data_IF_873290869968
#
_entry.id   IF_873290869968
#
_cell.length_a   1.000
_cell.length_b   1.000
_cell.length_c   1.000
_cell.angle_alpha   90.00
_cell.angle_beta   90.00
_cell.angle_gamma   90.00
#
_symmetry.space_group_name_H-M   'P 1'
#
loop_
_entity.id
_entity.type
_entity.pdbx_description
1 polymer ?
#
# COMPACT_ATOMS: atom_id res chain seq x y z
N UNK A 1 18.72 -25.52 16.55
CA UNK A 1 18.35 -24.45 15.55
C UNK A 1 18.03 -23.29 16.24
N UNK A 2 18.09 -22.02 15.35
CA UNK A 2 16.95 -21.21 15.56
C UNK A 2 15.88 -20.88 14.71
N UNK A 3 14.76 -20.50 14.72
CA UNK A 3 13.63 -20.56 14.21
C UNK A 3 12.88 -19.17 14.53
N UNK A 4 11.86 -18.37 13.75
CA UNK A 4 11.09 -17.93 14.24
C UNK A 4 9.37 -18.61 13.74
N UNK A 5 9.00 -18.93 15.03
CA UNK A 5 7.30 -18.41 15.53
C UNK A 5 6.60 -17.60 15.51
N UNK A 6 5.29 -17.23 14.39
CA UNK A 6 4.94 -15.82 14.36
C UNK A 6 5.79 -14.71 14.88
N UNK A 7 7.04 -15.13 14.10
CA UNK A 7 7.85 -13.62 14.41
C UNK A 7 8.93 -13.66 16.04
N UNK A 8 8.57 -14.53 16.27
CA UNK A 8 9.23 -14.47 17.59
C UNK A 8 10.21 -15.79 17.66
N UNK A 9 11.46 -15.19 17.86
CA UNK A 9 12.80 -16.34 18.20
C UNK A 9 12.17 -17.44 18.85
N UNK A 10 12.84 -18.40 18.33
CA UNK A 10 12.33 -19.86 19.36
C UNK A 10 13.96 -20.69 19.57
N UNK A 11 14.15 -21.29 20.20
CA UNK A 11 15.53 -22.36 20.10
C UNK A 11 14.60 -23.77 19.86
N UNK A 12 14.64 -24.41 18.82
CA UNK A 12 14.21 -25.45 18.51
C UNK A 12 15.62 -27.00 18.54
N UNK A 13 14.80 -27.91 18.57
CA UNK A 13 15.93 -29.11 17.57
C UNK A 13 16.37 -29.30 16.51
N UNK A 14 17.57 -29.96 16.22
CA UNK A 14 17.53 -30.03 14.73
C UNK A 14 17.12 -30.69 13.99
N UNK A 15 16.38 -30.35 13.16
CA UNK A 15 15.88 -31.11 11.93
C UNK A 15 14.31 -31.74 12.12
N UNK A 16 13.82 -30.86 13.25
CA UNK A 16 12.50 -30.49 13.66
C UNK A 16 11.53 -30.32 12.33
N UNK A 17 10.45 -30.91 11.72
CA UNK A 17 8.99 -30.83 11.32
C UNK A 17 8.62 -29.43 11.55
N UNK A 18 7.64 -29.00 10.63
CA UNK A 18 6.71 -27.81 10.34
C UNK A 18 5.59 -28.07 11.31
N UNK A 19 5.50 -29.66 11.40
CA UNK A 19 4.05 -30.00 11.82
C UNK A 19 4.45 -30.36 13.50
N UNK A 20 5.71 -30.91 13.39
CA UNK A 20 5.72 -31.10 15.15
C UNK A 20 6.00 -29.68 15.67
N UNK A 21 6.93 -28.23 15.38
CA UNK A 21 6.82 -27.12 15.87
C UNK A 21 5.25 -26.63 15.98
N UNK A 22 4.09 -26.88 14.92
CA UNK A 22 2.96 -26.58 15.29
C UNK A 22 2.58 -27.38 16.40
N UNK A 23 2.63 -28.72 16.99
CA UNK A 23 2.51 -29.24 17.84
C UNK A 23 2.67 -28.97 19.20
N UNK A 24 4.06 -28.44 19.06
CA UNK A 24 4.55 -27.41 20.33
C UNK A 24 4.11 -26.52 20.97
N UNK A 25 4.14 -25.05 19.91
CA UNK A 25 3.83 -23.82 19.78
C UNK A 25 2.33 -23.80 19.43
N UNK A 26 1.62 -24.43 18.85
CA UNK A 26 -0.04 -24.26 18.92
C UNK A 26 -0.42 -25.31 17.94
N UNK A 27 -1.01 -26.62 18.99
CA UNK A 27 -1.32 -27.27 18.31
C UNK A 27 -3.11 -27.32 17.42
N UNK A 28 -3.57 -26.43 17.72
CA UNK A 28 -5.20 -25.75 17.52
C UNK A 28 -4.91 -25.02 16.32
N UNK A 29 -3.77 -24.70 15.74
CA UNK A 29 -3.81 -24.17 14.23
C UNK A 29 -4.46 -24.69 13.30
N UNK A 30 -5.15 -24.18 12.63
CA UNK A 30 -5.65 -24.44 11.40
C UNK A 30 -4.61 -24.29 9.97
N UNK A 31 -3.77 -23.10 9.84
CA UNK A 31 -2.87 -22.84 8.72
C UNK A 31 -1.62 -22.59 9.00
N UNK A 32 -0.73 -23.26 8.45
CA UNK A 32 0.83 -23.31 8.85
C UNK A 32 0.87 -22.20 7.37
N UNK A 33 1.95 -21.59 7.67
CA UNK A 33 2.42 -20.42 6.42
C UNK A 33 4.27 -20.76 7.01
N UNK A 34 5.04 -21.20 5.77
CA UNK A 34 6.21 -21.16 5.84
C UNK A 34 6.84 -20.10 4.86
N UNK A 35 7.72 -19.39 5.73
CA UNK A 35 8.24 -18.02 4.72
C UNK A 35 7.72 -17.76 3.98
N UNK A 36 6.49 -17.41 4.07
CA UNK A 36 5.44 -16.65 3.10
C UNK A 36 4.28 -17.47 2.63
N UNK A 37 4.36 -18.51 2.03
CA UNK A 37 4.04 -19.59 1.31
C UNK A 37 2.93 -20.46 2.46
N UNK A 38 1.54 -20.87 2.26
CA UNK A 38 0.87 -21.57 3.24
C UNK A 38 0.88 -23.15 2.38
N UNK A 39 1.56 -23.86 3.32
CA UNK A 39 1.57 -25.13 3.48
C UNK A 39 0.62 -26.34 3.85
N UNK A 40 0.60 -27.92 2.88
CA UNK A 40 -0.19 -28.85 3.55
C UNK A 40 0.92 -30.11 3.74
N UNK A 41 1.89 -29.95 2.93
CA UNK A 41 2.74 -31.28 4.02
C UNK A 41 3.66 -30.78 4.45
N UNK A 42 4.35 -31.49 5.38
CA UNK A 42 5.18 -31.20 6.42
C UNK A 42 6.61 -31.20 5.90
N UNK A 43 7.30 -30.47 6.40
CA UNK A 43 8.77 -29.96 5.65
C UNK A 43 9.84 -30.14 6.88
N UNK A 44 11.06 -30.04 6.67
CA UNK A 44 12.10 -30.41 7.89
C UNK A 44 12.16 -28.43 7.81
N UNK A 45 12.76 -28.10 8.51
CA UNK A 45 12.78 -26.69 9.36
C UNK A 45 14.29 -26.52 8.98
N UNK A 46 14.90 -24.89 8.72
CA UNK A 46 15.77 -25.02 8.34
C UNK A 46 16.18 -23.32 9.20
N UNK A 47 17.47 -23.56 9.70
CA UNK A 47 18.33 -21.69 10.47
C UNK A 47 17.41 -20.92 9.92
N UNK A 48 16.45 -19.72 11.31
CA UNK A 48 16.16 -19.13 10.37
C UNK A 48 14.59 -19.07 9.74
N UNK A 49 14.27 -20.12 9.56
CA UNK A 49 12.71 -20.62 8.67
C UNK A 49 11.67 -19.58 9.97
N UNK A 50 10.54 -19.14 9.21
CA UNK A 50 9.67 -18.37 9.72
C UNK A 50 8.21 -19.14 9.38
N UNK A 51 8.08 -19.92 10.65
CA UNK A 51 6.77 -20.61 10.54
C UNK A 51 5.62 -19.66 11.16
N UNK A 52 4.46 -19.45 10.53
CA UNK A 52 3.74 -18.39 11.20
C UNK A 52 2.26 -19.65 10.91
N UNK A 53 1.53 -19.77 12.76
CA UNK A 53 0.43 -20.25 12.99
C UNK A 53 -0.67 -19.74 13.01
N UNK A 54 -1.95 -20.53 12.60
CA UNK A 54 -3.21 -19.48 12.73
C UNK A 54 -3.94 -20.14 12.66
N UNK A 55 -4.97 -20.03 14.02
CA UNK A 55 -6.36 -20.85 14.35
C UNK A 55 -7.68 -19.68 13.51
N UNK A 56 -8.03 -20.11 13.22
CA UNK A 56 -9.05 -19.79 11.97
C UNK A 56 -10.91 -19.11 13.03
N UNK A 57 -11.23 -18.25 12.95
CA UNK A 57 -12.03 -17.41 13.62
C UNK A 57 -11.96 -16.86 15.06
N UNK A 58 -10.89 -17.22 15.62
CA UNK A 58 -10.06 -16.41 16.51
C UNK A 58 -9.50 -15.49 15.87
N UNK A 59 -9.88 -14.26 16.74
CA UNK A 59 -9.20 -12.67 16.82
C UNK A 59 -7.94 -13.05 17.64
N UNK A 60 -6.72 -12.38 17.25
CA UNK A 60 -5.43 -12.71 17.79
C UNK A 60 -5.12 -11.45 18.96
N UNK A 61 -4.11 -11.21 19.44
CA UNK A 61 -3.74 -10.18 20.45
C UNK A 61 -2.84 -9.26 19.80
N UNK A 62 -2.88 -8.22 19.67
CA UNK A 62 -2.65 -7.00 19.05
C UNK A 62 -1.40 -7.05 18.21
N UNK A 63 -0.16 -7.26 19.07
CA UNK A 63 0.94 -8.00 19.27
C UNK A 63 1.26 -9.61 18.00
N UNK A 64 0.09 -10.12 18.44
CA UNK A 64 0.02 -11.07 17.35
C UNK A 64 -0.13 -10.80 15.74
N UNK A 65 -1.55 -9.98 16.30
CA UNK A 65 -2.02 -9.34 15.01
C UNK A 65 -1.12 -8.83 13.68
N UNK A 66 -0.38 -7.95 14.15
CA UNK A 66 1.05 -7.80 13.74
C UNK A 66 1.91 -8.70 12.62
N UNK A 67 1.98 -9.74 13.53
CA UNK A 67 2.68 -10.41 13.14
C UNK A 67 2.32 -11.36 11.90
N UNK A 68 1.16 -11.54 12.40
CA UNK A 68 0.32 -12.61 11.28
C UNK A 68 -0.01 -11.88 10.31
N UNK A 69 0.02 -10.35 10.35
CA UNK A 69 -0.49 -9.43 9.02
C UNK A 69 0.81 -9.67 8.07
N UNK A 70 1.93 -9.83 8.39
CA UNK A 70 3.25 -10.14 7.45
C UNK A 70 3.71 -11.14 6.83
N UNK A 71 3.21 -12.49 7.84
CA UNK A 71 3.29 -13.60 7.83
C UNK A 71 3.33 -14.27 6.91
N UNK A 72 2.99 -13.43 5.50
CA UNK A 72 2.75 -13.32 3.81
C UNK A 72 3.84 -13.54 3.04
N UNK A 73 3.94 -11.85 4.03
CA UNK A 73 5.48 -11.58 3.21
C UNK A 73 6.14 -12.28 2.88
N UNK A 74 7.17 -11.74 1.67
CA UNK A 74 8.55 -12.66 1.86
C UNK A 74 9.20 -11.88 2.97
N UNK A 75 10.13 -13.03 3.08
CA UNK A 75 11.57 -12.32 4.66
C UNK A 75 12.11 -11.22 4.14
N UNK A 76 12.16 -10.39 5.33
CA UNK A 76 13.22 -8.93 5.29
C UNK A 76 12.01 -7.79 3.76
N UNK A 77 11.01 -8.10 3.57
CA UNK A 77 10.47 -7.28 2.89
C UNK A 77 9.73 -6.37 3.64
N UNK A 78 9.37 -6.91 4.77
CA UNK A 78 8.34 -6.03 5.59
C UNK A 78 9.27 -5.07 6.39
N UNK A 79 10.34 -5.28 6.71
CA UNK A 79 11.06 -4.01 7.31
C UNK A 79 11.53 -3.04 6.81
N UNK A 80 11.92 -3.27 4.88
CA UNK A 80 12.71 -2.20 4.68
C UNK A 80 10.58 -1.54 3.67
N UNK A 81 9.47 -2.24 3.79
CA UNK A 81 8.25 -1.41 4.02
C UNK A 81 8.14 -0.61 5.00
N UNK A 82 8.48 -1.09 6.24
CA UNK A 82 7.73 -0.40 7.27
C UNK A 82 8.53 0.74 7.72
N UNK A 83 9.83 0.75 7.39
CA UNK A 83 10.75 2.35 7.05
C UNK A 83 9.98 3.15 6.08
N UNK A 84 9.57 2.82 4.99
CA UNK A 84 8.81 3.43 3.91
C UNK A 84 7.95 4.71 4.37
N UNK A 85 8.53 5.80 4.00
CA UNK A 85 7.33 7.03 3.83
C UNK A 85 7.05 7.38 2.55
N UNK A 86 5.61 7.39 2.33
CA UNK A 86 5.03 7.94 1.62
C UNK A 86 3.77 8.89 1.51
N UNK A 87 3.53 10.09 0.25
CA UNK A 87 3.29 11.10 0.28
C UNK A 87 2.40 10.58 -0.82
N UNK A 88 0.77 10.80 -0.44
CA UNK A 88 -0.43 10.81 -1.49
C UNK A 88 -1.43 11.96 -1.87
N UNK A 89 -1.12 12.36 -2.51
CA UNK A 89 -1.40 14.02 -3.16
C UNK A 89 -2.60 13.86 -3.92
N UNK A 90 -3.78 14.24 -3.24
CA UNK A 90 -5.16 13.75 -3.90
C UNK A 90 -5.61 12.33 -3.47
N UNK A 91 -6.61 12.24 -3.21
CA UNK A 91 -7.55 11.03 -2.34
C UNK A 91 -8.54 10.58 -3.22
N UNK A 92 -8.93 11.01 -4.19
CA UNK A 92 -9.90 10.53 -5.28
C UNK A 92 -9.55 9.04 -5.62
N UNK A 93 -9.90 8.44 -6.83
CA UNK A 93 -10.15 7.34 -7.51
C UNK A 93 -8.70 6.76 -7.40
N UNK A 94 -7.63 7.43 -7.51
CA UNK A 94 -6.60 7.05 -7.51
C UNK A 94 -5.81 6.68 -6.25
N UNK A 95 -5.89 8.13 -5.73
CA UNK A 95 -4.86 7.94 -4.45
C UNK A 95 -5.51 7.44 -2.92
N UNK A 96 -7.19 6.67 -2.79
CA UNK A 96 -7.68 5.83 -2.45
C UNK A 96 -7.38 4.76 -2.33
N UNK A 97 -7.29 4.37 -4.11
CA UNK A 97 -7.04 2.85 -3.74
C UNK A 97 -5.42 2.83 -3.60
N UNK A 98 -5.13 3.66 -4.02
CA UNK A 98 -2.93 3.28 -3.46
C UNK A 98 -2.74 3.60 -1.62
N UNK A 99 -3.63 4.33 -1.27
CA UNK A 99 -3.66 4.35 0.23
C UNK A 99 -4.10 3.25 0.86
N UNK A 100 -5.20 2.25 0.25
CA UNK A 100 -5.82 1.21 0.81
C UNK A 100 -4.48 0.28 0.75
N UNK A 101 -4.20 -0.41 -0.33
CA UNK A 101 -3.31 -0.63 -0.90
C UNK A 101 -2.06 -0.79 -0.20
N UNK A 102 -1.15 -0.13 -0.55
CA UNK A 102 0.11 0.83 0.79
C UNK A 102 -0.13 -0.03 1.86
N UNK A 103 -1.28 0.31 2.79
CA UNK A 103 -1.62 0.15 4.51
C UNK A 103 -1.72 -1.32 4.34
N UNK A 104 -2.30 -2.05 3.19
CA UNK A 104 -2.51 -3.61 3.58
C UNK A 104 -1.17 -4.27 3.57
N UNK A 105 -0.21 -4.23 2.73
CA UNK A 105 1.32 -4.35 2.81
C UNK A 105 2.60 -3.47 3.65
N UNK A 106 1.85 -2.91 4.88
CA UNK A 106 2.28 -2.11 5.96
C UNK A 106 3.50 -1.16 5.68
N UNK A 107 2.81 -0.64 4.36
CA UNK A 107 4.67 0.77 4.62
C UNK A 107 3.96 1.42 5.60
N UNK A 108 5.33 2.12 6.38
CA UNK A 108 5.05 3.14 7.55
C UNK A 108 4.76 3.83 7.79
N UNK A 109 4.87 4.67 6.85
CA UNK A 109 3.60 5.99 6.97
C UNK A 109 3.31 6.24 6.01
N UNK A 110 2.43 6.74 6.23
CA UNK A 110 1.64 7.44 5.11
C UNK A 110 0.86 8.95 5.36
N UNK A 111 1.41 10.06 4.40
CA UNK A 111 1.11 11.27 4.59
C UNK A 111 -0.34 11.50 3.26
N UNK A 112 -1.38 11.43 3.91
CA UNK A 112 -2.55 11.47 3.07
C UNK A 112 -3.21 13.39 2.73
N UNK A 113 -3.00 13.80 1.53
CA UNK A 113 -3.24 14.76 1.51
C UNK A 113 -4.83 14.91 0.48
N UNK A 114 -5.47 15.81 0.96
CA UNK A 114 -6.71 16.05 0.18
C UNK A 114 -7.72 17.32 0.81
N UNK A 115 -8.70 18.10 0.02
CA UNK A 115 -8.76 19.14 0.31
C UNK A 115 -10.55 18.93 0.67
N UNK A 116 -11.03 18.17 -0.18
CA UNK A 116 -12.52 18.12 -0.31
C UNK A 116 -12.99 17.09 0.12
N UNK A 117 -14.67 17.04 0.55
CA UNK A 117 -15.63 16.40 1.79
C UNK A 117 -15.64 15.07 0.15
N UNK A 118 -16.41 13.90 0.81
CA UNK A 118 -16.71 12.65 0.43
C UNK A 118 -17.90 13.05 0.15
N UNK A 119 -18.37 12.97 -1.55
CA UNK A 119 -19.90 13.01 -2.28
C UNK A 119 -20.67 11.35 -3.00
N UNK A 120 -21.70 11.91 -3.07
CA UNK A 120 -22.20 11.03 -3.59
C UNK A 120 -21.45 10.01 -4.75
N UNK A 121 -21.51 11.36 -5.84
CA UNK A 121 -20.70 10.51 -6.70
C UNK A 121 -19.18 10.27 -6.99
N UNK A 122 -18.57 9.74 -6.03
CA UNK A 122 -17.23 9.97 -5.88
C UNK A 122 -17.41 8.11 -5.03
N UNK A 123 -18.75 7.67 -4.57
CA UNK A 123 -18.92 6.41 -4.25
C UNK A 123 -18.48 5.44 -5.70
N UNK A 124 -18.80 6.14 -6.68
CA UNK A 124 -18.59 4.84 -7.94
C UNK A 124 -17.06 4.59 -8.03
N UNK A 125 -16.14 5.05 -7.90
CA UNK A 125 -14.89 4.72 -7.92
C UNK A 125 -13.92 4.99 -6.82
N UNK A 126 -14.47 5.39 -6.01
CA UNK A 126 -13.57 5.93 -4.60
C UNK A 126 -13.56 5.31 -3.74
N UNK A 127 -12.30 4.88 -2.86
CA UNK A 127 -12.81 4.17 -1.38
C UNK A 127 -13.11 4.81 -0.25
N UNK A 128 -14.93 4.85 -0.56
CA UNK A 128 -15.66 5.59 0.60
C UNK A 128 -16.67 4.99 1.08
N UNK A 129 -17.52 4.95 1.95
CA UNK A 129 -18.56 4.54 1.93
C UNK A 129 -19.87 5.48 1.77
N UNK A 130 -20.70 4.76 1.85
CA UNK A 130 -22.04 5.92 2.21
C UNK A 130 -22.27 6.59 3.27
N UNK A 131 -21.70 5.85 4.73
CA UNK A 131 -21.62 6.58 5.79
C UNK A 131 -20.49 7.61 5.85
N UNK A 132 -19.55 8.10 4.32
CA UNK A 132 -18.56 8.76 4.57
C UNK A 132 -19.34 10.15 4.18
N UNK A 133 -20.10 10.28 3.79
CA UNK A 133 -20.78 11.21 2.80
C UNK A 133 -20.58 12.25 3.92
N UNK A 134 -19.87 13.47 3.39
CA UNK A 134 -20.04 14.68 3.90
C UNK A 134 -18.43 14.38 5.10
N UNK A 135 -18.14 13.87 5.26
CA UNK A 135 -16.56 13.86 5.43
C UNK A 135 -15.60 14.60 4.72
N UNK A 136 -14.19 15.03 5.34
CA UNK A 136 -13.34 15.10 4.48
C UNK A 136 -12.83 13.67 4.41
N UNK A 137 -12.37 13.50 3.15
CA UNK A 137 -11.82 12.63 2.73
C UNK A 137 -10.37 11.97 3.14
N UNK A 138 -9.42 13.06 3.23
CA UNK A 138 -8.62 12.93 4.07
C UNK A 138 -8.72 11.62 5.11
N UNK A 139 -9.86 12.61 6.40
CA UNK A 139 -10.51 11.61 7.77
C UNK A 139 -11.05 10.40 7.35
N UNK A 140 -12.05 10.20 6.71
CA UNK A 140 -12.36 9.30 6.07
C UNK A 140 -11.13 8.42 6.06
N UNK A 141 -10.48 8.36 4.74
CA UNK A 141 -9.36 7.38 4.56
C UNK A 141 -8.55 7.10 6.11
N UNK A 142 -8.24 8.10 6.66
CA UNK A 142 -7.37 7.60 8.01
C UNK A 142 -8.14 6.82 8.46
N UNK A 143 -9.91 6.68 9.22
CA UNK A 143 -10.27 6.12 9.61
C UNK A 143 -10.24 4.49 9.23
N UNK A 144 -10.55 4.59 8.09
CA UNK A 144 -10.51 3.33 6.58
C UNK A 144 -8.79 2.49 7.03
N UNK A 145 -7.62 3.56 7.17
CA UNK A 145 -6.72 2.44 7.10
C UNK A 145 -6.35 2.23 8.28
N UNK A 146 -6.73 2.68 9.51
CA UNK A 146 -6.56 2.54 11.08
C UNK A 146 -7.89 1.01 11.05
N UNK A 147 -8.98 0.57 10.72
CA UNK A 147 -9.12 -0.21 10.79
C UNK A 147 -8.51 -1.53 9.48
N UNK A 148 -8.13 -1.40 8.69
CA UNK A 148 -7.27 -1.97 8.08
C UNK A 148 -5.92 -2.38 8.35
N UNK A 149 -5.19 -1.66 8.52
CA UNK A 149 -3.65 -1.94 9.26
C UNK A 149 -3.74 -0.55 10.70
N UNK A 150 -3.50 -1.43 11.74
CA UNK A 150 -3.38 -0.33 13.24
C UNK A 150 -1.98 0.22 13.35
N UNK A 151 -1.13 -0.42 12.48
CA UNK A 151 0.36 -0.97 12.97
C UNK A 151 1.14 0.69 12.08
N UNK A 152 0.26 0.98 10.83
CA UNK A 152 0.72 2.30 9.96
C UNK A 152 0.79 3.40 10.67
N UNK A 153 1.37 4.55 10.81
CA UNK A 153 1.53 5.82 10.98
C UNK A 153 0.69 6.65 9.68
N UNK A 154 -0.58 7.45 10.12
CA UNK A 154 -0.94 7.96 9.15
C UNK A 154 -0.75 9.27 9.52
N UNK A 155 -0.46 9.99 8.70
CA UNK A 155 -0.46 11.52 8.68
C UNK A 155 -1.74 12.43 8.25
N UNK A 156 -2.44 13.07 8.00
CA UNK A 156 -3.28 13.91 7.22
C UNK A 156 -3.35 15.24 7.02
N UNK A 157 -3.68 15.70 5.93
CA UNK A 157 -3.34 17.20 5.81
C UNK A 157 -4.82 17.41 4.58
N UNK A 158 -5.69 18.08 5.67
CA UNK A 158 -6.96 18.73 4.67
C UNK A 158 -6.57 20.05 3.88
N UNK A 159 -5.75 20.20 3.53
CA UNK A 159 -5.64 21.08 2.71
C UNK A 159 -5.24 20.87 1.30
N UNK A 160 -5.53 22.56 0.81
CA UNK A 160 -4.91 22.46 -0.90
C UNK A 160 -3.78 22.70 -1.19
N UNK A 161 -3.13 21.90 -2.00
CA UNK A 161 -1.24 21.88 -1.50
C UNK A 161 -1.26 23.32 -2.85
N UNK A 162 0.55 23.81 -2.30
CA UNK A 162 0.58 25.10 -3.15
C UNK A 162 1.93 24.88 -3.01
N UNK A 163 2.74 25.83 -3.25
CA UNK A 163 4.31 25.82 -3.33
C UNK A 163 4.89 25.89 -1.37
N UNK A 164 4.05 27.49 -1.25
CA UNK A 164 4.04 27.37 0.38
C UNK A 164 3.98 26.60 1.14
N UNK A 165 2.86 25.63 0.85
CA UNK A 165 2.74 24.15 2.47
C UNK A 165 3.38 22.91 1.56
N UNK A 166 3.81 22.61 0.79
CA UNK A 166 4.12 21.80 0.03
C UNK A 166 5.34 21.00 0.81
N UNK A 167 6.35 21.64 1.91
CA UNK A 167 7.55 21.68 2.56
C UNK A 167 7.43 20.24 2.93
N UNK A 168 6.45 19.98 3.79
CA UNK A 168 6.29 18.24 4.41
C UNK A 168 6.84 17.51 3.20
N UNK A 169 7.08 17.74 2.64
CA UNK A 169 7.33 16.67 1.54
C UNK A 169 9.16 15.87 1.71
N UNK A 170 9.46 16.61 1.71
CA UNK A 170 11.15 16.29 1.87
C UNK A 170 10.95 15.47 3.00
N UNK A 171 10.03 14.94 3.86
CA UNK A 171 10.71 14.11 5.07
C UNK A 171 9.83 12.90 4.15
N UNK A 172 9.48 12.72 3.19
CA UNK A 172 9.00 11.22 2.55
C UNK A 172 10.26 10.26 1.91
N UNK A 173 10.19 9.35 1.33
CA UNK A 173 10.95 9.02 -0.06
C UNK A 173 10.21 8.66 -1.53
N UNK A 174 8.90 8.68 -1.44
CA UNK A 174 8.17 8.66 -2.51
C UNK A 174 6.96 9.76 -2.55
N UNK A 175 6.66 10.30 -3.46
CA UNK A 175 5.46 11.22 -3.54
C UNK A 175 4.45 10.48 -4.85
N UNK A 176 3.32 9.69 -4.53
CA UNK A 176 2.49 9.73 -5.42
C UNK A 176 1.34 10.78 -5.46
N UNK A 177 1.67 11.41 -6.63
CA UNK A 177 0.66 12.42 -7.39
C UNK A 177 -0.77 11.69 -7.99
N UNK A 178 -1.83 12.28 -7.33
CA UNK A 178 -3.15 11.35 -8.23
C UNK A 178 -4.28 13.21 -7.96
N UNK A 179 -3.86 14.09 -8.74
CA UNK A 179 -4.62 14.78 -8.21
C UNK A 179 -5.72 14.85 -9.74
N UNK A 180 -6.88 15.16 -9.72
CA UNK A 180 -7.62 15.54 -11.30
C UNK A 180 -7.29 16.88 -11.88
N UNK A 181 -7.10 17.63 -11.37
CA UNK A 181 -6.87 18.93 -12.40
C UNK A 181 -5.41 18.86 -12.94
N UNK A 182 -5.68 19.45 -14.34
CA UNK A 182 -4.02 18.67 -14.92
C UNK A 182 -3.14 20.21 -14.71
N UNK A 183 -4.02 21.67 -13.97
CA UNK A 183 -3.05 22.20 -13.75
C UNK A 183 -1.88 22.14 -12.26
N UNK A 184 -2.74 21.81 -11.63
CA UNK A 184 -2.15 21.61 -10.24
C UNK A 184 -1.69 20.47 -10.37
N UNK A 185 -1.43 19.58 -10.86
CA UNK A 185 -0.59 18.23 -11.21
C UNK A 185 0.67 18.68 -11.73
N UNK A 186 0.17 19.67 -13.01
CA UNK A 186 1.67 19.86 -13.55
C UNK A 186 2.65 21.13 -12.82
N UNK A 187 2.20 22.11 -12.21
CA UNK A 187 2.82 23.03 -11.06
C UNK A 187 3.44 21.99 -10.18
N UNK A 188 2.70 21.12 -9.37
CA UNK A 188 3.66 20.43 -7.90
C UNK A 188 4.40 19.52 -8.60
N UNK A 189 3.90 18.73 -9.92
CA UNK A 189 4.91 18.22 -10.58
C UNK A 189 6.18 18.58 -10.60
N UNK A 190 6.07 19.87 -11.61
CA UNK A 190 7.03 20.49 -11.68
C UNK A 190 7.94 20.95 -10.58
N UNK A 191 7.60 21.38 -9.45
CA UNK A 191 8.38 21.97 -8.39
C UNK A 191 8.72 20.66 -7.37
N UNK A 192 8.41 19.73 -7.02
CA UNK A 192 8.80 18.70 -6.69
C UNK A 192 9.94 18.23 -7.51
N UNK A 193 10.01 18.06 -8.89
CA UNK A 193 11.31 17.96 -9.56
C UNK A 193 12.46 18.39 -10.49
N UNK A 194 12.11 19.46 -9.95
CA UNK A 194 13.32 20.65 -9.66
C UNK A 194 13.92 20.90 -8.36
N UNK A 195 13.13 20.78 -7.07
CA UNK A 195 13.52 21.34 -5.71
C UNK A 195 13.70 20.18 -4.90
N UNK A 196 13.06 19.15 -5.16
CA UNK A 196 13.01 17.26 -4.28
C UNK A 196 13.94 16.52 -5.19
N UNK A 197 14.87 16.43 -5.78
CA UNK A 197 15.62 15.72 -6.49
C UNK A 197 15.49 14.36 -5.66
N UNK A 198 16.13 14.22 -4.89
CA UNK A 198 16.47 12.98 -3.94
C UNK A 198 15.16 12.15 -3.73
N UNK A 199 13.50 12.43 -4.39
CA UNK A 199 12.76 11.80 -4.32
C UNK A 199 11.98 11.35 -5.40
N UNK A 200 11.36 9.91 -5.17
CA UNK A 200 10.53 9.57 -6.32
C UNK A 200 9.06 10.61 -6.49
N UNK A 201 9.04 10.63 -7.79
CA UNK A 201 7.52 10.96 -8.09
C UNK A 201 6.91 9.75 -8.83
N UNK A 202 6.09 9.77 -8.30
CA UNK A 202 4.94 8.82 -9.32
C UNK A 202 3.82 9.63 -9.89
N UNK A 203 3.19 9.71 -11.20
CA UNK A 203 1.99 10.28 -11.59
C UNK A 203 1.46 9.22 -12.76
N UNK A 204 0.40 9.75 -12.88
CA UNK A 204 -0.75 8.81 -13.51
C UNK A 204 -1.29 10.10 -14.68
N UNK A 205 -1.32 9.28 -16.06
CA UNK A 205 -1.82 9.53 -17.34
C UNK A 205 -3.08 8.48 -17.96
N UNK A 206 -4.02 8.84 -18.40
CA UNK A 206 -4.52 7.74 -19.33
C UNK A 206 -5.59 6.59 -18.46
N UNK A 207 -6.63 7.28 -17.91
CA UNK A 207 -7.24 5.17 -17.13
C UNK A 207 -8.72 5.90 -17.52
N UNK A 208 -9.39 6.46 -18.20
CA UNK A 208 -10.79 6.26 -18.07
C UNK A 208 -11.82 5.37 -19.14
N UNK A 209 -12.65 5.09 -19.17
CA UNK A 209 -13.67 4.02 -19.81
C UNK A 209 -13.37 3.21 -19.01
N UNK A 210 -13.85 1.70 -19.92
CA UNK A 210 -13.54 0.16 -20.07
C UNK A 210 -12.88 0.00 -20.74
N UNK A 211 -11.87 0.29 -21.45
CA UNK A 211 -10.99 0.00 -22.36
C UNK A 211 -9.90 -1.44 -21.71
N UNK A 212 -9.21 -2.12 -22.57
CA UNK A 212 -8.61 -3.30 -22.14
C UNK A 212 -7.26 -2.45 -20.83
N UNK A 213 -7.26 -3.60 -19.70
CA UNK A 213 -6.61 -3.20 -18.75
C UNK A 213 -5.29 -3.42 -19.05
N UNK A 214 -5.08 -4.56 -19.78
CA UNK A 214 -3.39 -4.63 -19.67
C UNK A 214 -2.94 -3.58 -20.59
N UNK A 215 -3.45 -2.47 -21.44
CA UNK A 215 -2.65 -0.97 -21.87
C UNK A 215 -2.16 -0.34 -20.76
N UNK A 216 -2.98 -0.55 -19.30
CA UNK A 216 -2.43 0.41 -18.50
C UNK A 216 -0.43 -0.25 -17.97
N UNK A 217 0.01 0.44 -18.55
CA UNK A 217 1.91 0.44 -18.23
C UNK A 217 2.43 1.75 -17.23
N UNK A 218 3.44 0.97 -16.86
CA UNK A 218 4.30 1.60 -15.76
C UNK A 218 5.06 2.64 -16.89
N UNK A 219 5.04 3.62 -17.20
CA UNK A 219 6.93 3.86 -17.85
C UNK A 219 7.78 5.39 -16.86
N UNK A 220 9.05 4.69 -17.23
CA UNK A 220 9.79 5.58 -16.51
C UNK A 220 10.51 6.85 -17.72
N UNK A 221 9.67 7.80 -17.02
CA UNK A 221 10.09 8.55 -17.64
C UNK A 221 11.68 9.42 -17.95
N UNK A 222 11.88 9.54 -16.36
CA UNK A 222 13.71 9.99 -16.22
C UNK A 222 14.03 9.45 -14.79
N UNK A 223 15.35 9.75 -14.41
CA UNK A 223 15.75 9.45 -12.94
C UNK A 223 14.34 9.67 -11.93
N UNK A 224 14.15 8.68 -11.39
CA UNK A 224 13.00 9.10 -9.74
C UNK A 224 11.54 9.51 -10.55
N UNK A 225 11.34 9.58 -11.83
CA UNK A 225 9.77 9.75 -12.27
C UNK A 225 9.51 9.39 -13.10
N UNK A 226 8.24 8.50 -12.60
CA UNK A 226 7.38 7.46 -13.80
C UNK A 226 6.02 7.66 -13.35
N UNK A 227 5.62 7.35 -14.65
CA UNK A 227 3.77 7.74 -15.46
C UNK A 227 3.54 6.52 -15.51
N UNK A 228 2.22 6.24 -14.38
CA UNK A 228 1.22 5.01 -14.76
C UNK A 228 0.39 5.39 -15.88
N UNK A 229 -0.45 4.45 -16.56
CA UNK A 229 -1.87 4.26 -17.28
C UNK A 229 -1.49 4.31 -18.99
N UNK A 230 -2.54 4.43 -19.72
CA UNK A 230 -2.79 4.25 -21.15
C UNK A 230 -2.19 5.13 -21.63
N UNK A 231 -1.68 6.34 -20.96
CA UNK A 231 -1.64 7.98 -22.09
C UNK A 231 -2.32 8.55 -23.14
N UNK A 232 -3.87 7.98 -23.23
CA UNK A 232 -4.73 7.82 -23.94
C UNK A 232 -6.24 8.38 -23.86
N UNK A 233 -6.64 7.83 -23.07
CA UNK A 233 -8.04 7.47 -22.45
C UNK A 233 -8.36 8.73 -20.95
N UNK A 234 -8.67 10.07 -21.71
CA UNK A 234 -9.27 10.31 -20.25
C UNK A 234 -10.63 10.79 -20.16
N UNK A 235 -11.32 11.24 -19.26
CA UNK A 235 -12.51 11.54 -19.09
C UNK A 235 -13.06 12.48 -19.59
N UNK A 236 -14.05 12.25 -20.32
CA UNK A 236 -15.26 13.77 -20.98
C UNK A 236 -16.15 12.85 -21.30
N UNK A 237 -17.18 13.86 -21.94
CA UNK A 237 -18.68 13.28 -22.14
C UNK A 237 -18.43 12.36 -22.81
N UNK A 238 -19.54 11.11 -22.00
CA UNK A 238 -19.70 9.81 -22.21
C UNK A 238 -18.82 8.49 -22.26
N UNK A 239 -17.56 9.30 -21.50
CA UNK A 239 -16.47 8.27 -20.84
C UNK A 239 -16.06 9.02 -19.74
N UNK A 240 -16.70 8.14 -18.74
CA UNK A 240 -16.28 8.37 -17.02
C UNK A 240 -15.46 7.51 -16.80
N UNK A 241 -14.34 7.63 -15.33
CA UNK A 241 -14.13 6.72 -14.45
C UNK A 241 -14.79 6.00 -14.25
N UNK A 242 -14.06 4.50 -14.59
CA UNK A 242 -14.45 2.64 -13.96
C UNK A 242 -13.84 2.19 -12.94
N UNK A 243 -14.52 2.35 -11.92
CA UNK A 243 -13.55 1.61 -10.59
C UNK A 243 -12.74 0.96 -10.77
N UNK A 244 -12.79 -0.56 -11.64
CA UNK A 244 -11.59 -0.99 -11.80
C UNK A 244 -10.96 -0.88 -12.70
N UNK A 245 -10.53 0.07 -13.82
CA UNK A 245 -9.65 0.56 -14.46
C UNK A 245 -9.21 1.19 -13.50
N UNK A 246 -9.72 2.33 -12.81
CA UNK A 246 -8.74 3.44 -11.78
C UNK A 246 -7.91 2.26 -11.01
N UNK A 247 -8.53 1.41 -10.28
CA UNK A 247 -8.16 0.51 -9.42
C UNK A 247 -6.86 0.07 -10.07
N UNK A 248 -6.47 -0.52 -11.23
CA UNK A 248 -5.25 -1.29 -11.80
C UNK A 248 -4.70 0.19 -11.66
N UNK A 249 -5.21 0.98 -12.65
CA UNK A 249 -3.83 2.53 -12.53
C UNK A 249 -3.29 1.95 -11.19
N UNK A 250 -4.09 3.15 -10.24
CA UNK A 250 -3.64 3.21 -8.79
C UNK A 250 -2.63 1.72 -8.16
N UNK A 251 -3.13 0.58 -8.62
CA UNK A 251 -2.28 -0.46 -8.10
C UNK A 251 -0.66 -1.06 -8.55
N UNK A 252 -0.84 -0.33 -9.55
CA UNK A 252 0.96 -0.03 -11.07
C UNK A 252 1.31 0.99 -9.98
N UNK A 253 0.62 2.04 -9.69
CA UNK A 253 1.85 3.23 -8.93
C UNK A 253 1.96 2.60 -7.70
N UNK A 254 0.52 1.94 -6.87
CA UNK A 254 1.41 1.69 -5.20
C UNK A 254 1.79 -0.14 -5.74
N UNK A 255 2.31 -0.34 -6.32
CA UNK A 255 3.46 -1.75 -7.02
C UNK A 255 4.68 -0.88 -7.07
N UNK A 256 4.96 -0.12 -8.08
CA UNK A 256 6.03 0.73 -8.31
C UNK A 256 6.56 1.12 -7.30
N UNK A 257 5.61 1.59 -6.23
CA UNK A 257 6.25 2.41 -4.70
C UNK A 257 6.89 0.86 -4.13
N UNK A 258 6.05 0.33 -3.87
CA UNK A 258 6.55 -1.22 -3.10
C UNK A 258 8.00 -1.39 -3.45
N UNK A 259 8.34 -1.58 -4.98
CA UNK A 259 9.45 -1.99 -5.40
C UNK A 259 10.38 -1.31 -5.76
N UNK A 260 10.29 0.16 -5.20
CA UNK A 260 11.15 1.46 -5.00
C UNK A 260 11.65 0.77 -3.39
N UNK A 261 10.93 0.90 -2.08
CA UNK A 261 11.07 0.52 -1.55
C UNK A 261 12.10 -0.53 -0.75
N UNK A 262 11.97 -1.49 -1.47
CA UNK A 262 12.74 -2.52 -1.15
C UNK A 262 13.55 -3.09 -2.03
N UNK A 263 14.16 -2.03 -2.57
CA UNK A 263 15.98 -1.80 -4.10
C UNK A 263 15.10 -2.70 -4.72
N UNK A 264 14.01 -2.69 -5.56
CA UNK A 264 14.04 -3.74 -7.07
C UNK A 264 13.55 -2.95 -7.92
N UNK A 265 14.72 -1.80 -8.08
CA UNK A 265 14.24 -0.92 -9.47
C UNK A 265 16.02 -0.85 -9.84
#
# INVERSE_FOLDING_TARGET
MKIFVNEIEKEVEDNISVFKAKNIFNKCSDVVVLNGFPIKEDEILKENDRVTLIEKGKKPSMNELENLMIARHTPKVHEKLKEGKIAILGLGGLGSNIAISLARIGVGKLILVDYDVVEPSNLNRQQYFIDDIGKYKTEAMKEHLDKINPFIDVEIHNAYITRENINFLHEVDIILEAFDDPNCKAEISNFVLLHMRDKYLIASSGMAGYYDSNIIITKKIRDKFYICGDFVHEAKEGEGLMAPRVAICANHMANLASKILIDYI
#
